data_IF_190756673247
#
_entry.id   IF_190756673247
#
_cell.length_a   1.000
_cell.length_b   1.000
_cell.length_c   1.000
_cell.angle_alpha   90.00
_cell.angle_beta   90.00
_cell.angle_gamma   90.00
#
_symmetry.space_group_name_H-M   'P 1'
#
loop_
_entity.id
_entity.type
_entity.pdbx_description
1 polymer ?
#
# COMPACT_ATOMS: atom_id res chain seq x y z
N UNK A 1 -39.33 4.78 1.33
CA UNK A 1 -38.21 4.81 1.70
C UNK A 1 -36.91 4.37 1.90
N UNK A 2 -36.33 3.71 0.79
CA UNK A 2 -35.28 2.24 1.06
C UNK A 2 -34.27 3.15 2.27
N UNK A 3 -34.32 1.76 3.28
CA UNK A 3 -33.51 1.59 4.37
C UNK A 3 -32.04 1.83 4.32
N UNK A 4 -31.28 2.97 4.00
CA UNK A 4 -29.89 2.90 4.26
C UNK A 4 -29.21 2.27 5.60
N UNK A 5 -28.99 0.58 5.56
CA UNK A 5 -28.48 -0.29 5.95
C UNK A 5 -27.12 -0.35 5.54
N UNK A 6 -25.29 0.08 5.89
CA UNK A 6 -24.33 -0.02 5.27
C UNK A 6 -23.71 -1.12 5.81
N UNK A 7 -23.61 -1.95 5.22
CA UNK A 7 -23.11 -3.43 5.60
C UNK A 7 -21.70 -2.72 5.44
N UNK A 8 -20.97 -3.26 7.12
CA UNK A 8 -19.46 -3.09 7.62
C UNK A 8 -18.94 -4.56 7.27
N UNK A 9 -17.72 -4.26 6.50
CA UNK A 9 -17.06 -5.63 6.35
C UNK A 9 -15.75 -5.49 6.72
N UNK A 10 -15.39 -6.48 8.07
CA UNK A 10 -13.97 -5.97 8.29
C UNK A 10 -13.07 -7.52 7.73
N UNK A 11 -12.23 -7.13 7.09
CA UNK A 11 -11.41 -8.61 6.86
C UNK A 11 -10.18 -8.28 7.45
N UNK A 12 -9.73 -9.14 8.35
CA UNK A 12 -7.92 -9.31 8.96
C UNK A 12 -7.33 -10.30 8.19
N UNK A 13 -6.47 -9.99 7.46
CA UNK A 13 -6.04 -10.61 6.81
C UNK A 13 -4.15 -11.13 7.25
N UNK A 14 -3.75 -11.50 7.84
CA UNK A 14 -2.57 -11.92 7.62
C UNK A 14 -1.75 -12.80 6.89
N UNK A 15 -2.15 -11.64 5.45
CA UNK A 15 -0.98 -12.73 4.73
C UNK A 15 0.44 -12.20 4.83
N UNK A 16 1.21 -12.93 4.71
CA UNK A 16 2.75 -12.52 4.24
C UNK A 16 2.69 -12.74 2.91
N UNK A 17 3.24 -11.07 2.35
CA UNK A 17 3.07 -11.13 0.65
C UNK A 17 4.17 -11.13 0.23
N UNK A 18 4.45 -12.61 -1.10
CA UNK A 18 5.53 -12.74 -1.64
C UNK A 18 5.97 -11.28 -2.25
N UNK A 19 7.23 -11.06 -1.71
CA UNK A 19 8.38 -9.82 -2.34
C UNK A 19 7.00 -9.02 -3.01
N UNK A 20 6.93 -8.29 -2.78
CA UNK A 20 6.45 -6.99 -3.95
C UNK A 20 7.82 -6.14 -3.76
N UNK A 21 8.24 -6.85 -4.88
CA UNK A 21 9.32 -6.38 -5.15
C UNK A 21 9.47 -4.86 -5.73
N UNK A 22 10.34 -3.77 -4.36
CA UNK A 22 10.42 -2.37 -4.78
C UNK A 22 9.60 -1.53 -5.59
N UNK A 23 8.69 -1.76 -5.66
CA UNK A 23 7.19 -0.92 -6.67
C UNK A 23 6.91 -0.32 -5.54
N UNK A 24 6.47 1.44 -6.32
CA UNK A 24 6.49 2.74 -5.24
C UNK A 24 5.02 2.65 -4.90
N UNK A 25 3.88 1.65 -5.34
CA UNK A 25 2.72 1.37 -4.95
C UNK A 25 2.63 0.41 -3.94
N UNK A 26 2.02 1.22 -2.95
CA UNK A 26 1.73 0.86 -1.23
C UNK A 26 0.09 0.45 -1.14
N UNK A 27 -0.61 0.45 -2.31
CA UNK A 27 -1.84 0.19 -2.18
C UNK A 27 -2.63 -0.02 -3.57
N UNK A 28 -3.41 -1.39 -3.80
CA UNK A 28 -4.10 -1.22 -5.24
C UNK A 28 -5.43 -0.33 -5.16
N UNK A 29 -6.36 0.22 -5.99
CA UNK A 29 -7.64 0.86 -6.18
C UNK A 29 -8.50 -0.14 -5.43
N UNK A 30 -9.11 0.02 -4.74
CA UNK A 30 -10.12 -1.50 -4.04
C UNK A 30 -11.04 -1.32 -5.29
N UNK A 31 -11.56 -1.67 -6.49
CA UNK A 31 -11.92 -2.25 -7.77
C UNK A 31 -13.07 -2.74 -6.76
N UNK A 32 -12.99 -3.84 -6.38
CA UNK A 32 -13.98 -4.86 -5.86
C UNK A 32 -15.20 -4.54 -5.02
N UNK A 33 -14.78 -3.41 -4.28
CA UNK A 33 -15.61 -2.82 -3.33
C UNK A 33 -17.21 -2.15 -4.45
N UNK A 34 -16.66 -1.42 -5.87
CA UNK A 34 -17.58 -1.51 -6.15
C UNK A 34 -18.61 -2.57 -6.87
N UNK A 35 -18.20 -3.58 -6.65
CA UNK A 35 -19.26 -4.94 -6.71
C UNK A 35 -19.54 -5.55 -6.01
N UNK A 36 -19.91 -5.06 -4.61
CA UNK A 36 -20.13 -4.89 -3.28
C UNK A 36 -21.58 -4.74 -3.71
N UNK A 37 -22.67 -5.48 -2.77
CA UNK A 37 -24.49 -5.47 -2.89
C UNK A 37 -24.55 -4.15 -2.21
N UNK A 38 -25.07 -3.04 -2.79
CA UNK A 38 -25.80 -1.89 -1.46
C UNK A 38 -24.60 -1.20 -1.48
N UNK A 39 -24.71 -0.17 -0.03
CA UNK A 39 -23.84 0.50 0.55
C UNK A 39 -22.63 0.05 1.21
N UNK A 40 -21.70 0.45 0.89
CA UNK A 40 -20.69 -0.32 1.61
C UNK A 40 -19.16 0.80 2.03
N UNK A 41 -18.92 0.41 3.78
CA UNK A 41 -17.71 0.88 4.23
C UNK A 41 -16.80 0.27 4.15
N UNK A 42 -15.16 0.22 4.22
CA UNK A 42 -14.19 -0.60 3.65
C UNK A 42 -12.85 0.21 4.70
N UNK A 43 -12.30 -0.53 5.73
CA UNK A 43 -11.21 0.08 6.03
C UNK A 43 -10.38 -0.70 6.02
N UNK A 44 -8.92 -0.27 6.03
CA UNK A 44 -7.70 -1.23 5.84
C UNK A 44 -6.43 -0.76 6.76
N UNK A 45 -5.68 -1.80 7.07
CA UNK A 45 -4.34 -1.45 7.84
C UNK A 45 -3.54 -2.57 7.27
N UNK A 46 -2.01 -1.95 6.93
CA UNK A 46 -1.05 -2.87 6.44
C UNK A 46 0.27 -2.64 7.25
N UNK A 47 0.63 -3.24 7.93
CA UNK A 47 2.84 -3.18 8.40
C UNK A 47 3.41 -3.69 7.38
N UNK A 48 4.26 -3.21 6.50
CA UNK A 48 5.00 -3.65 5.73
C UNK A 48 6.71 -3.80 6.41
N UNK A 49 7.08 -4.75 6.52
CA UNK A 49 8.63 -4.97 6.40
C UNK A 49 9.21 -5.45 5.30
N UNK A 50 9.66 -4.75 4.24
CA UNK A 50 10.68 -5.32 3.70
C UNK A 50 12.06 -5.29 4.00
N UNK A 51 12.66 -6.29 2.72
CA UNK A 51 14.06 -6.06 3.08
C UNK A 51 14.73 -6.36 1.64
N UNK A 52 15.26 -5.04 1.48
CA UNK A 52 15.86 -4.71 -0.08
C UNK A 52 17.31 -4.54 0.44
N UNK A 53 17.79 -5.32 -0.70
CA UNK A 53 19.64 -5.23 -0.21
C UNK A 53 19.59 -5.55 -2.24
N UNK A 54 21.07 -4.95 -2.28
CA UNK A 54 21.53 -4.67 -3.87
C UNK A 54 23.28 -4.80 -3.02
N UNK A 55 23.85 -5.64 -4.39
CA UNK A 55 25.38 -5.50 -4.66
C UNK A 55 26.03 -4.57 -5.40
N UNK A 56 26.84 -3.86 -5.42
CA UNK A 56 27.95 -3.29 -6.51
C UNK A 56 28.37 -4.07 -7.50
N UNK A 57 28.93 -3.93 -8.59
CA UNK A 57 29.64 -4.43 -9.45
C UNK A 57 30.51 -3.21 -10.30
N UNK A 58 31.67 -3.35 -10.28
CA UNK A 58 32.71 -4.96 -10.25
C UNK A 58 32.48 -5.08 -8.62
N UNK A 59 33.02 -3.96 -7.97
CA UNK A 59 33.15 -4.06 -6.35
C UNK A 59 32.64 -4.54 -5.38
N UNK A 60 33.03 -4.91 -4.34
CA UNK A 60 32.54 -5.98 -3.12
C UNK A 60 31.88 -4.62 -2.37
N UNK A 61 30.78 -4.05 -2.76
CA UNK A 61 30.00 -3.33 -1.74
C UNK A 61 28.80 -3.42 -1.80
N UNK A 62 28.12 -3.59 -0.44
CA UNK A 62 26.50 -3.52 -0.51
C UNK A 62 25.69 -2.63 0.22
N UNK A 63 24.64 -2.22 -0.43
CA UNK A 63 23.23 -1.26 -0.36
C UNK A 63 23.25 -1.15 1.25
N UNK A 64 23.32 -2.10 1.83
CA UNK A 64 22.51 -2.06 2.95
C UNK A 64 20.95 -2.45 2.90
N UNK A 65 19.90 -2.83 3.54
CA UNK A 65 18.74 -2.73 3.60
C UNK A 65 18.15 -1.13 3.55
N UNK A 66 17.79 -1.22 2.10
CA UNK A 66 17.60 0.46 1.35
C UNK A 66 16.16 0.70 2.07
N UNK A 67 15.23 -0.01 1.85
CA UNK A 67 14.30 0.57 2.32
C UNK A 67 13.67 0.05 3.39
N UNK A 68 12.95 1.10 4.59
CA UNK A 68 12.28 1.40 5.74
C UNK A 68 11.27 0.51 5.91
N UNK A 69 10.66 0.14 7.10
CA UNK A 69 9.62 -0.42 7.55
C UNK A 69 8.41 0.33 7.43
N UNK A 70 7.52 0.45 7.24
CA UNK A 70 6.20 1.49 7.06
C UNK A 70 4.69 0.77 7.44
N UNK A 71 3.60 1.92 7.47
CA UNK A 71 2.13 1.19 7.70
C UNK A 71 1.77 2.19 6.35
N UNK A 72 0.52 1.67 6.19
CA UNK A 72 -0.20 2.05 5.24
C UNK A 72 -2.10 1.42 6.06
N UNK A 73 -2.92 2.28 5.29
CA UNK A 73 -3.98 2.29 5.27
C UNK A 73 -4.59 2.80 4.37
N UNK A 74 -6.26 2.50 4.03
CA UNK A 74 -7.42 3.05 3.33
C UNK A 74 -8.41 2.84 3.67
N UNK A 75 -9.13 4.12 3.64
CA UNK A 75 -11.11 3.95 3.75
C UNK A 75 -11.58 4.21 2.67
N UNK A 76 -13.08 3.68 2.23
CA UNK A 76 -13.56 3.58 0.89
C UNK A 76 -14.85 3.50 1.74
N UNK A 77 -15.40 4.57 0.83
CA UNK A 77 -17.10 4.82 0.98
C UNK A 77 -17.87 4.47 -0.48
N UNK A 78 -18.62 3.65 -0.55
CA UNK A 78 -19.27 3.55 -1.64
C UNK A 78 -21.17 3.46 -0.94
N UNK A 79 -21.57 4.34 -1.88
CA UNK A 79 -23.34 4.25 -2.24
C UNK A 79 -23.82 4.11 -3.13
N UNK A 80 -24.98 3.26 -3.38
CA UNK A 80 -25.57 3.37 -4.22
C UNK A 80 -26.72 4.38 -4.52
N UNK A 81 -26.29 4.98 -5.91
CA UNK A 81 -27.30 6.19 -6.44
C UNK A 81 -28.69 5.71 -7.14
N UNK A 82 -28.28 4.13 -6.73
CA UNK A 82 -29.87 4.18 -8.18
C UNK A 82 -29.68 2.00 -8.40
N UNK A 83 -30.73 1.90 -9.09
CA UNK A 83 -30.33 0.56 -9.44
C UNK A 83 -29.33 0.53 -10.73
N UNK A 84 -28.42 1.25 -11.00
CA UNK A 84 -27.48 1.20 -11.81
C UNK A 84 -26.26 1.93 -11.97
N UNK A 85 -25.90 2.57 -11.12
CA UNK A 85 -25.24 3.94 -10.47
C UNK A 85 -24.84 3.62 -8.95
N UNK A 86 -23.46 3.87 -9.23
CA UNK A 86 -22.68 3.61 -7.75
C UNK A 86 -21.59 4.44 -8.12
N UNK A 87 -21.57 5.34 -6.67
CA UNK A 87 -20.71 6.23 -6.38
C UNK A 87 -19.33 5.47 -5.10
N UNK A 88 -18.02 5.51 -5.45
CA UNK A 88 -17.08 5.57 -4.51
C UNK A 88 -16.26 6.51 -4.09
N UNK A 89 -15.63 6.82 -3.21
CA UNK A 89 -14.42 7.52 -2.35
C UNK A 89 -13.93 6.91 -1.79
N UNK A 90 -12.59 6.90 -2.45
CA UNK A 90 -11.35 6.13 -1.51
C UNK A 90 -10.47 7.14 -1.03
N UNK A 91 -10.14 7.28 0.29
CA UNK A 91 -8.87 8.19 0.82
C UNK A 91 -8.05 7.18 1.26
N UNK A 92 -7.13 6.81 0.71
CA UNK A 92 -5.60 6.29 0.20
C UNK A 92 -4.65 7.00 0.40
N UNK A 93 -3.11 6.55 0.34
CA UNK A 93 -1.73 6.77 0.04
C UNK A 93 -1.40 5.43 -0.73
N UNK A 94 -1.66 5.59 -2.59
CA UNK A 94 -1.29 4.32 -3.08
C UNK A 94 0.28 4.45 -3.52
N UNK A 95 1.23 5.55 -3.66
CA UNK A 95 1.95 5.64 -3.71
C UNK A 95 2.86 6.15 -2.75
N UNK A 96 4.51 5.97 -2.56
CA UNK A 96 5.12 6.16 -1.59
C UNK A 96 6.68 5.27 -1.72
N UNK A 97 7.69 6.10 -1.14
CA UNK A 97 8.91 5.98 -1.34
C UNK A 97 9.59 6.49 -0.26
N UNK A 98 10.27 5.82 0.56
CA UNK A 98 11.60 6.57 1.32
C UNK A 98 12.54 5.73 1.35
N UNK A 99 13.97 5.88 0.53
CA UNK A 99 14.80 5.31 0.32
C UNK A 99 15.95 5.93 1.15
N UNK A 100 17.08 5.07 2.18
CA UNK A 100 18.43 5.43 2.35
C UNK A 100 19.12 4.34 2.14
N UNK A 101 20.94 4.66 1.70
CA UNK A 101 21.72 3.97 1.39
C UNK A 101 22.20 3.77 2.85
N UNK A 102 22.25 3.29 3.82
CA UNK A 102 23.08 3.44 4.98
C UNK A 102 24.58 2.78 4.97
N UNK A 103 24.68 1.73 4.00
CA UNK A 103 26.29 0.75 4.08
C UNK A 103 26.99 2.03 3.50
N UNK A 104 28.30 1.99 4.73
CA UNK A 104 29.59 2.30 3.74
C UNK A 104 30.46 2.02 2.74
N UNK A 105 30.45 2.48 2.41
CA UNK A 105 31.43 1.78 1.10
C UNK A 105 30.74 1.72 -0.17
N UNK A 106 29.27 1.68 -0.23
CA UNK A 106 28.77 2.02 -1.14
C UNK A 106 28.89 3.59 -1.96
N UNK A 107 28.71 3.08 -3.30
CA UNK A 107 29.03 4.97 -4.22
C UNK A 107 27.92 5.55 -3.71
N UNK A 108 27.12 5.68 -3.48
CA UNK A 108 26.59 6.79 -3.24
C UNK A 108 25.48 6.63 -1.50
N UNK A 109 26.47 6.15 -0.61
CA UNK A 109 26.21 6.12 0.57
C UNK A 109 26.46 7.29 1.06
N UNK A 110 24.56 7.43 2.19
CA UNK A 110 24.65 8.81 3.04
C UNK A 110 23.38 9.09 2.17
N UNK A 111 23.15 8.94 0.53
CA UNK A 111 22.32 9.48 -0.08
C UNK A 111 20.51 8.81 0.37
N UNK A 112 19.56 9.94 0.00
CA UNK A 112 18.00 9.67 0.88
C UNK A 112 17.26 9.98 -0.76
N UNK A 113 16.24 9.22 -1.00
CA UNK A 113 14.87 9.68 -1.74
C UNK A 113 13.91 9.20 -0.96
N UNK A 114 12.81 10.23 -1.60
CA UNK A 114 11.53 10.04 -1.03
C UNK A 114 10.45 10.55 -1.91
N UNK A 115 9.30 10.05 -1.93
CA UNK A 115 8.19 10.92 -2.81
C UNK A 115 7.00 10.26 -2.04
#
# INVERSE_FOLDING_TARGET
>A
MPRLFPTVAVALALAANPAIAGGIERALPPFGLLFEPGNHLQFDIARISPRVTGQQVPWPAETGDVLGNFSTGALALKVALGARADLAVVLNKPVGIDLAYPASGYMISGSQAAI
#
